data_IF_056467443764
#
_entry.id   IF_056467443764
#
_cell.length_a   1.000
_cell.length_b   1.000
_cell.length_c   1.000
_cell.angle_alpha   90.00
_cell.angle_beta   90.00
_cell.angle_gamma   90.00
#
_symmetry.space_group_name_H-M   'P 1'
#
loop_
_entity.id
_entity.type
_entity.pdbx_description
1 polymer ?
#
# COMPACT_ATOMS: atom_id res chain seq x y z
N UNK A 1 -1.33 -20.92 26.21
CA UNK A 1 -1.07 -20.38 24.64
C UNK A 1 -1.39 -19.33 24.38
N UNK A 2 -0.72 -18.35 23.99
CA UNK A 2 -1.12 -16.65 23.85
C UNK A 2 -2.49 -16.82 22.38
N UNK A 3 -3.40 -16.48 22.68
CA UNK A 3 -4.33 -16.33 21.56
C UNK A 3 -3.83 -15.81 20.24
N UNK A 4 -3.33 -16.22 19.53
CA UNK A 4 -2.78 -15.68 18.01
C UNK A 4 -3.76 -14.52 17.51
N UNK A 5 -3.79 -13.28 17.54
CA UNK A 5 -4.67 -12.43 16.93
C UNK A 5 -4.12 -11.70 15.64
N UNK A 6 -5.04 -11.32 14.69
CA UNK A 6 -4.91 -10.90 13.63
C UNK A 6 -5.96 -9.45 13.53
N UNK A 7 -4.96 -8.44 13.13
CA UNK A 7 -5.48 -6.68 12.95
C UNK A 7 -5.73 -6.77 11.85
N UNK A 8 -7.08 -5.55 11.53
CA UNK A 8 -7.38 -5.68 9.89
C UNK A 8 -7.43 -4.21 10.07
N UNK A 9 -6.84 -3.41 9.43
CA UNK A 9 -6.74 -1.93 9.04
C UNK A 9 -6.99 -1.59 7.77
N UNK A 10 -7.01 -2.36 7.02
CA UNK A 10 -7.50 -2.62 5.53
C UNK A 10 -9.44 -2.75 5.70
N UNK A 11 -9.58 -1.18 5.35
CA UNK A 11 -11.59 -1.62 5.46
C UNK A 11 -11.49 -1.01 7.12
N UNK A 12 -12.70 -1.15 7.86
CA UNK A 12 -13.21 -0.76 8.58
C UNK A 12 -12.04 -1.95 10.02
N UNK A 13 -11.79 -1.36 10.86
CA UNK A 13 -10.93 -2.07 11.81
C UNK A 13 -11.49 -2.84 12.28
N UNK A 14 -10.96 -4.28 12.50
CA UNK A 14 -11.48 -5.53 13.33
C UNK A 14 -10.25 -5.96 13.53
N UNK A 15 -10.36 -6.72 14.84
CA UNK A 15 -9.55 -7.86 15.46
C UNK A 15 -9.99 -9.00 15.52
N UNK A 16 -9.50 -10.18 14.64
CA UNK A 16 -9.78 -11.52 14.35
C UNK A 16 -8.58 -12.74 15.70
N UNK A 17 -9.24 -13.90 16.30
CA UNK A 17 -8.24 -14.63 17.03
C UNK A 17 -8.86 -15.76 16.21
N UNK A 18 -8.84 -16.73 17.04
CA UNK A 18 -8.64 -18.45 17.09
C UNK A 18 -10.17 -18.36 15.99
N UNK A 19 -10.06 -18.79 15.14
CA UNK A 19 -11.11 -19.55 13.83
C UNK A 19 -12.22 -19.19 14.06
N UNK A 20 -12.52 -18.02 13.52
CA UNK A 20 -14.27 -17.29 13.36
C UNK A 20 -14.56 -16.69 14.73
N UNK A 21 -13.86 -16.26 15.44
CA UNK A 21 -14.05 -15.01 16.58
C UNK A 21 -13.13 -13.51 16.13
N UNK A 22 -14.66 -12.75 16.30
CA UNK A 22 -14.21 -11.54 16.11
C UNK A 22 -14.40 -11.20 17.54
N UNK A 23 -13.83 -9.77 17.75
CA UNK A 23 -13.94 -8.78 18.97
C UNK A 23 -14.73 -8.11 19.13
N UNK A 24 -15.68 -7.80 19.40
CA UNK A 24 -16.42 -6.32 19.29
C UNK A 24 -16.05 -5.41 20.24
N UNK A 25 -15.08 -4.19 19.54
CA UNK A 25 -13.99 -3.02 20.23
C UNK A 25 -14.86 -2.14 20.50
N UNK A 26 -16.25 -1.77 20.76
CA UNK A 26 -17.17 -1.04 21.07
C UNK A 26 -17.15 0.02 20.40
N UNK A 27 -16.98 0.96 20.89
CA UNK A 27 -17.29 2.71 20.55
C UNK A 27 -15.83 3.48 19.47
N UNK A 28 -15.93 4.46 18.93
CA UNK A 28 -15.44 4.73 17.57
C UNK A 28 -13.90 5.44 18.55
N UNK A 29 -13.92 6.17 19.38
CA UNK A 29 -12.74 6.29 20.42
C UNK A 29 -11.62 5.41 20.93
N UNK A 30 -11.86 4.65 21.40
CA UNK A 30 -11.39 3.13 21.64
C UNK A 30 -10.64 2.69 20.47
N UNK A 31 -11.72 2.72 19.28
CA UNK A 31 -11.16 1.96 18.43
C UNK A 31 -9.73 3.00 17.57
N UNK A 32 -10.40 4.15 17.15
CA UNK A 32 -9.52 4.94 16.95
C UNK A 32 -7.96 4.99 17.72
N UNK A 33 -8.16 4.91 19.17
CA UNK A 33 -6.80 4.30 19.77
C UNK A 33 -5.99 3.27 19.26
N UNK A 34 -6.74 2.24 19.64
CA UNK A 34 -6.18 0.86 19.04
C UNK A 34 -5.27 1.14 17.37
N UNK A 35 -5.98 1.49 16.88
CA UNK A 35 -5.63 2.16 14.91
C UNK A 35 -4.37 2.57 15.30
N UNK A 36 -4.11 4.00 15.85
CA UNK A 36 -3.34 4.82 16.14
C UNK A 36 -2.28 3.94 16.80
N UNK A 37 -2.04 3.16 17.62
CA UNK A 37 -1.40 2.07 18.15
C UNK A 37 -0.85 1.10 17.34
N UNK A 38 -1.70 0.26 16.47
CA UNK A 38 -1.62 -0.73 15.54
C UNK A 38 -0.33 -0.20 14.32
N UNK A 39 -0.42 1.11 14.22
CA UNK A 39 0.37 1.58 12.70
C UNK A 39 1.86 1.36 13.32
N UNK A 40 1.98 1.62 14.46
CA UNK A 40 3.34 1.20 14.94
C UNK A 40 3.29 0.16 15.97
N UNK A 41 3.39 -0.92 15.93
CA UNK A 41 3.75 -2.14 16.74
C UNK A 41 4.44 -2.50 17.61
N UNK A 42 4.13 -2.58 18.64
CA UNK A 42 5.71 -3.22 19.36
C UNK A 42 6.06 -1.62 19.82
N UNK A 43 5.91 -0.02 19.63
CA UNK A 43 6.37 1.04 20.00
C UNK A 43 5.80 1.99 20.19
N UNK A 44 6.34 2.30 21.87
CA UNK A 44 5.56 3.34 22.30
C UNK A 44 5.18 4.34 22.24
N UNK A 45 3.88 4.64 22.45
CA UNK A 45 3.30 6.17 21.85
C UNK A 45 3.07 6.67 22.79
N UNK A 46 3.36 7.75 23.55
CA UNK A 46 3.56 8.98 24.39
C UNK A 46 2.43 9.10 24.59
N UNK A 47 1.48 9.09 25.81
CA UNK A 47 0.10 9.88 25.85
C UNK A 47 -0.07 11.41 25.23
N UNK A 48 0.78 12.48 25.53
CA UNK A 48 0.46 13.68 24.71
C UNK A 48 0.25 13.51 23.31
N UNK A 49 0.86 12.64 22.67
CA UNK A 49 0.83 12.31 21.42
C UNK A 49 -0.47 11.97 20.88
N UNK A 50 -0.83 10.61 21.78
CA UNK A 50 -2.25 10.16 21.54
C UNK A 50 -3.20 10.78 21.87
N UNK A 51 -3.22 11.95 22.43
CA UNK A 51 -4.30 13.49 23.15
C UNK A 51 -4.27 13.66 22.22
N UNK A 52 -3.39 14.41 21.43
CA UNK A 52 -3.32 14.64 20.64
C UNK A 52 -3.94 14.45 19.12
N UNK A 53 -3.69 13.34 19.17
CA UNK A 53 -3.71 12.52 17.64
C UNK A 53 -5.75 12.43 18.15
N UNK A 54 -6.27 11.88 19.21
CA UNK A 54 -7.56 11.83 19.03
C UNK A 54 -8.81 12.77 19.28
N UNK A 55 -8.21 14.07 20.06
CA UNK A 55 -9.13 15.51 20.12
C UNK A 55 -7.58 16.06 19.93
N UNK A 56 -7.67 16.85 18.43
CA UNK A 56 -7.48 17.52 17.58
C UNK A 56 -7.43 19.25 18.56
N UNK A 57 -6.87 19.97 19.15
CA UNK A 57 -7.26 21.30 19.45
C UNK A 57 -8.51 21.31 20.33
N UNK A 58 -8.67 20.40 21.30
CA UNK A 58 -10.15 20.62 22.16
C UNK A 58 -9.94 19.59 22.75
N UNK A 59 -8.61 18.61 23.54
CA UNK A 59 -8.70 17.99 24.53
C UNK A 59 -9.87 18.07 25.35
N UNK A 60 -10.20 16.91 25.79
CA UNK A 60 -11.06 17.36 27.25
C UNK A 60 -10.15 16.93 28.67
N UNK A 61 -10.92 18.25 29.82
CA UNK A 61 -10.15 18.01 30.58
C UNK A 61 -9.14 17.17 31.96
N UNK A 62 -9.80 15.93 31.69
CA UNK A 62 -9.35 14.50 31.96
C UNK A 62 -8.62 13.51 31.12
N UNK A 63 -8.60 13.95 29.71
CA UNK A 63 -8.04 13.47 28.78
C UNK A 63 -7.07 12.20 29.02
N UNK A 64 -6.21 12.26 29.62
CA UNK A 64 -5.20 11.06 30.05
C UNK A 64 -6.00 10.10 30.96
N UNK A 65 -7.08 10.52 32.02
CA UNK A 65 -8.12 9.51 32.58
C UNK A 65 -8.85 8.65 31.47
N UNK A 66 -9.02 9.43 30.67
CA UNK A 66 -9.94 9.12 29.52
C UNK A 66 -9.34 7.91 28.58
N UNK A 67 -8.05 8.49 28.10
CA UNK A 67 -7.09 7.28 27.46
C UNK A 67 -6.94 5.93 28.36
N UNK A 68 -6.97 6.30 29.48
CA UNK A 68 -7.06 5.38 30.16
C UNK A 68 -8.09 4.06 30.55
N UNK A 69 -9.41 4.92 30.28
CA UNK A 69 -10.52 4.22 30.23
C UNK A 69 -10.60 3.94 28.87
N UNK A 70 -10.75 4.25 27.99
CA UNK A 70 -10.52 3.65 26.51
C UNK A 70 -9.43 2.16 26.48
N UNK A 71 -8.62 2.27 27.03
CA UNK A 71 -7.35 1.55 26.93
C UNK A 71 -8.30 0.27 28.09
N UNK A 72 -8.51 0.39 29.10
CA UNK A 72 -9.42 -0.88 30.01
C UNK A 72 -10.50 -1.11 29.35
N UNK A 73 -11.54 -0.27 28.50
CA UNK A 73 -12.49 -0.82 27.36
C UNK A 73 -12.06 -1.90 26.27
N UNK A 74 -10.88 -1.51 25.75
CA UNK A 74 -10.07 -2.27 24.93
C UNK A 74 -9.96 -3.69 25.40
N UNK A 75 -9.10 -3.65 26.29
CA UNK A 75 -8.45 -4.99 27.37
C UNK A 75 -9.59 -5.53 27.55
N UNK A 76 -11.06 -5.25 28.17
CA UNK A 76 -12.02 -5.81 28.28
C UNK A 76 -12.70 -6.25 26.77
N UNK A 77 -12.94 -5.97 26.33
CA UNK A 77 -13.34 -6.43 25.13
C UNK A 77 -12.75 -7.53 24.18
N UNK A 78 -11.04 -7.27 24.41
CA UNK A 78 -10.01 -8.78 23.96
C UNK A 78 -10.11 -9.21 24.99
N UNK A 79 -10.82 -9.72 26.17
CA UNK A 79 -10.77 -10.62 26.89
C UNK A 79 -9.42 -11.17 27.70
N UNK A 80 -9.03 -12.44 27.22
CA UNK A 80 -7.76 -13.06 27.73
C UNK A 80 -6.56 -12.54 26.82
N UNK A 81 -6.67 -11.86 25.74
CA UNK A 81 -5.80 -11.70 24.42
C UNK A 81 -5.67 -9.63 25.36
N UNK A 82 -6.17 -9.07 26.02
CA UNK A 82 -6.08 -7.67 26.71
C UNK A 82 -4.87 -7.43 26.74
N UNK A 83 -3.90 -8.05 27.74
CA UNK A 83 -2.63 -8.06 27.70
C UNK A 83 -1.89 -7.26 26.69
N UNK A 84 -1.97 -7.49 25.92
CA UNK A 84 -1.26 -6.99 24.03
C UNK A 84 -1.16 -5.61 24.09
N UNK A 85 -2.55 -5.16 25.37
CA UNK A 85 -2.44 -3.53 25.27
C UNK A 85 -1.53 -3.45 26.62
N UNK A 86 0.07 -2.87 26.20
CA UNK A 86 0.49 -2.69 27.26
C UNK A 86 0.42 -0.77 27.76
N UNK A 87 0.53 -0.92 28.98
CA UNK A 87 0.62 0.73 29.51
C UNK A 87 2.51 0.21 29.73
N UNK A 88 3.08 1.53 29.91
CA UNK A 88 3.98 1.95 30.41
C UNK A 88 3.96 3.40 31.21
N UNK A 89 5.05 3.96 31.99
CA UNK A 89 4.75 5.39 32.22
C UNK A 89 4.54 6.71 31.72
N UNK A 90 5.17 6.48 30.69
CA UNK A 90 4.45 7.78 29.47
C UNK A 90 3.72 7.73 28.58
N UNK A 91 2.96 6.14 28.70
CA UNK A 91 2.31 6.37 27.05
C UNK A 91 1.65 4.83 27.01
N UNK A 92 1.24 4.42 26.10
CA UNK A 92 0.50 2.50 25.63
C UNK A 92 1.18 1.86 24.36
N UNK A 93 1.39 0.83 24.31
CA UNK A 93 1.86 0.19 22.91
C UNK A 93 0.81 -1.06 23.03
N UNK A 94 0.90 -1.60 21.54
CA UNK A 94 0.19 -2.80 21.60
C UNK A 94 1.36 -3.53 20.93
N UNK A 95 1.72 -4.81 22.19
CA UNK A 95 2.76 -5.54 22.11
C UNK A 95 2.17 -6.97 21.24
N UNK A 96 2.74 -6.52 19.92
CA UNK A 96 2.26 -7.95 19.18
C UNK A 96 3.44 -7.55 17.93
N UNK A 97 3.92 -8.75 17.35
CA UNK A 97 4.17 -8.93 16.09
C UNK A 97 4.15 -8.07 14.63
N UNK A 98 5.21 -7.29 13.69
CA UNK A 98 4.47 -6.27 12.39
C UNK A 98 3.37 -7.42 11.70
N UNK A 99 3.68 -8.48 12.14
CA UNK A 99 2.91 -9.33 10.81
C UNK A 99 1.40 -10.02 11.49
N UNK A 100 1.10 -9.38 12.93
CA UNK A 100 -0.39 -9.57 12.98
C UNK A 100 -1.03 -8.18 12.34
N UNK A 101 -0.48 -7.62 12.10
CA UNK A 101 -1.30 -6.33 11.40
C UNK A 101 -0.84 -6.26 9.60
N UNK A 102 -2.28 -6.23 8.92
CA UNK A 102 -2.19 -6.52 7.75
C UNK A 102 -1.72 -5.08 6.81
N UNK A 103 -1.57 -4.23 7.37
CA UNK A 103 -1.01 -2.40 6.64
C UNK A 103 0.82 -3.07 6.71
N UNK A 104 1.47 -3.99 8.02
CA UNK A 104 2.26 -4.23 7.97
C UNK A 104 2.87 -4.88 7.33
N UNK A 105 2.32 -6.14 7.12
CA UNK A 105 2.56 -7.67 6.41
C UNK A 105 2.34 -6.69 4.82
N UNK A 106 1.71 -6.11 4.43
CA UNK A 106 1.64 -5.18 3.26
C UNK A 106 2.78 -4.49 2.38
N UNK A 107 3.33 -3.80 3.72
CA UNK A 107 4.10 -2.70 3.65
C UNK A 107 5.30 -3.62 3.24
N UNK A 108 6.14 -4.68 4.54
CA UNK A 108 7.28 -5.27 4.54
C UNK A 108 6.73 -6.38 2.65
N UNK A 109 6.07 -6.69 2.29
CA UNK A 109 5.89 -7.77 1.12
C UNK A 109 5.85 -6.95 0.07
N UNK A 110 6.05 -5.25 -0.10
CA UNK A 110 6.07 -4.21 -0.68
C UNK A 110 7.44 -4.47 -1.25
N UNK A 111 7.96 -3.88 0.03
CA UNK A 111 9.96 -3.54 0.15
C UNK A 111 10.22 -4.80 -0.19
N UNK A 112 9.74 -6.18 -0.08
CA UNK A 112 10.30 -7.22 -0.65
C UNK A 112 10.00 -7.43 -2.04
N UNK A 113 9.22 -7.34 -2.40
CA UNK A 113 8.85 -7.51 -3.62
C UNK A 113 9.62 -6.72 -4.53
N UNK A 114 9.76 -5.37 -4.21
CA UNK A 114 10.74 -4.56 -4.58
C UNK A 114 11.89 -4.91 -4.60
N UNK A 115 12.29 -5.62 -4.12
CA UNK A 115 13.65 -5.57 -3.61
C UNK A 115 14.19 -7.07 -4.43
N UNK A 116 13.07 -7.92 -4.69
CA UNK A 116 12.91 -9.13 -5.62
C UNK A 116 13.47 -8.51 -7.72
N UNK A 117 12.23 -7.29 -7.76
CA UNK A 117 12.62 -6.50 -9.12
C UNK A 117 14.11 -6.37 -9.20
N UNK A 118 14.43 -5.39 -8.19
CA UNK A 118 15.82 -4.92 -8.35
C UNK A 118 16.92 -6.20 -8.25
N UNK A 119 16.60 -7.26 -7.84
CA UNK A 119 17.61 -8.29 -8.04
C UNK A 119 17.58 -9.04 -9.37
N UNK A 120 16.35 -8.56 -10.01
CA UNK A 120 16.36 -9.29 -11.36
C UNK A 120 15.85 -10.81 -11.25
N UNK A 121 15.08 -10.66 -9.90
CA UNK A 121 14.25 -11.93 -9.35
C UNK A 121 12.65 -11.68 -9.85
N UNK A 122 12.01 -12.08 -10.91
CA UNK A 122 10.73 -11.30 -11.84
C UNK A 122 9.80 -12.57 -10.93
N UNK A 123 10.15 -13.38 -11.27
CA UNK A 123 9.23 -14.67 -10.56
C UNK A 123 8.94 -14.82 -9.07
N UNK A 124 10.08 -14.55 -8.57
CA UNK A 124 9.99 -13.78 -7.00
C UNK A 124 9.53 -12.68 -6.54
N UNK A 125 9.44 -11.50 -7.41
CA UNK A 125 8.89 -10.37 -7.24
C UNK A 125 7.10 -10.40 -7.57
N UNK A 126 6.74 -10.70 -8.28
CA UNK A 126 5.25 -11.32 -8.75
C UNK A 126 4.61 -11.95 -7.85
N UNK A 127 5.15 -13.26 -7.04
CA UNK A 127 4.31 -13.88 -5.92
C UNK A 127 4.59 -12.82 -4.29
N UNK A 128 5.57 -12.52 -4.25
CA UNK A 128 5.56 -11.33 -3.36
C UNK A 128 4.85 -10.24 -3.42
N UNK A 129 5.06 -9.76 -4.79
CA UNK A 129 3.81 -8.40 -4.48
C UNK A 129 2.15 -8.72 -4.72
N UNK A 130 2.05 -9.80 -5.40
CA UNK A 130 0.94 -10.70 -5.45
C UNK A 130 0.07 -10.71 -4.12
N UNK A 131 1.06 -11.61 -3.29
CA UNK A 131 0.87 -11.16 -2.00
C UNK A 131 0.15 -10.22 -0.77
N UNK A 132 1.14 -9.53 -1.60
CA UNK A 132 1.28 -8.06 -0.27
C UNK A 132 0.10 -7.83 -1.07
N UNK A 133 -0.49 -6.97 -2.13
CA UNK A 133 -1.50 -6.89 -3.07
C UNK A 133 -3.04 -7.54 -2.27
N UNK A 134 -2.74 -8.57 -2.06
CA UNK A 134 -4.01 -9.52 -1.72
C UNK A 134 -4.36 -8.94 -0.04
N UNK A 135 -3.39 -8.26 1.07
CA UNK A 135 -3.85 -7.49 2.12
C UNK A 135 -4.76 -6.72 1.74
N UNK A 136 -4.90 -6.09 0.38
CA UNK A 136 -5.58 -4.51 0.78
C UNK A 136 -6.78 -4.73 -0.03
N UNK A 137 -8.09 -5.29 1.27
CA UNK A 137 -9.21 -5.38 0.88
C UNK A 137 -9.95 -4.60 1.12
N UNK A 138 -10.03 -2.95 1.36
CA UNK A 138 -10.46 -1.76 1.46
C UNK A 138 -9.94 -0.60 1.20
N UNK A 139 -10.46 0.65 1.68
CA UNK A 139 -9.87 1.69 1.56
C UNK A 139 -9.20 1.32 3.19
N UNK A 140 -7.25 2.08 3.74
CA UNK A 140 -6.87 2.09 4.47
C UNK A 140 -7.68 3.31 5.66
N UNK A 141 -7.87 2.65 6.91
CA UNK A 141 -7.94 2.81 7.79
C UNK A 141 -10.06 3.94 8.10
N UNK A 142 -10.79 3.22 7.19
CA UNK A 142 -11.39 4.11 6.35
C UNK A 142 -12.93 3.93 7.67
N UNK A 143 -12.65 4.02 8.58
CA UNK A 143 -13.60 4.59 9.63
C UNK A 143 -13.06 6.05 10.50
N UNK A 144 -11.48 6.17 9.86
CA UNK A 144 -10.59 6.89 10.79
C UNK A 144 -9.98 7.69 9.43
N UNK A 145 -10.74 8.22 8.40
CA UNK A 145 -10.21 9.06 7.13
C UNK A 145 -10.62 10.41 7.35
N UNK A 146 -11.27 10.90 9.07
CA UNK A 146 -11.27 12.44 9.52
C UNK A 146 -10.15 12.51 10.55
N UNK A 147 -9.41 11.22 11.30
CA UNK A 147 -8.69 11.45 12.30
C UNK A 147 -7.22 12.20 11.63
N UNK A 148 -6.94 12.73 12.59
CA UNK A 148 -5.09 13.47 12.78
C UNK A 148 -4.16 12.53 11.96
N UNK A 149 -4.10 10.87 12.90
CA UNK A 149 -3.00 10.07 12.18
C UNK A 149 -3.35 9.63 11.31
N UNK A 150 -4.76 9.29 10.54
CA UNK A 150 -5.09 8.78 9.16
C UNK A 150 -4.63 9.19 8.09
N UNK A 151 -4.62 10.58 8.15
CA UNK A 151 -4.77 11.15 6.69
C UNK A 151 -2.99 11.23 5.86
N UNK A 152 -1.82 11.05 6.27
CA UNK A 152 -0.92 10.66 6.29
C UNK A 152 -0.43 9.49 6.07
N UNK A 153 -0.89 8.76 6.99
CA UNK A 153 -1.15 6.96 6.68
C UNK A 153 -1.53 6.87 5.31
N UNK A 154 -2.61 6.98 5.11
CA UNK A 154 -3.73 6.51 4.38
C UNK A 154 -2.98 7.01 2.96
N UNK A 155 -2.37 8.19 2.60
CA UNK A 155 -1.89 8.56 1.29
C UNK A 155 -0.28 7.92 1.06
N UNK A 156 0.22 7.67 2.41
CA UNK A 156 1.35 6.89 2.58
C UNK A 156 1.28 5.24 1.98
N UNK A 157 0.17 4.53 2.26
CA UNK A 157 0.00 3.09 1.97
C UNK A 157 -0.75 3.39 0.39
N UNK A 158 -1.44 4.19 -0.14
CA UNK A 158 -1.86 4.75 -1.08
C UNK A 158 -0.57 4.52 -2.20
N UNK A 159 0.51 5.49 -2.05
CA UNK A 159 1.82 6.07 -2.65
C UNK A 159 2.25 4.42 -2.69
N UNK A 160 2.28 3.48 -1.60
CA UNK A 160 2.68 2.29 -1.44
C UNK A 160 2.83 0.78 -2.76
N UNK A 161 0.63 1.53 -2.87
CA UNK A 161 0.05 0.10 -3.18
C UNK A 161 0.54 0.70 -4.87
N UNK A 162 0.49 1.61 -5.10
CA UNK A 162 0.45 2.43 -6.41
C UNK A 162 2.06 1.90 -6.94
N UNK A 163 2.96 2.27 -5.89
CA UNK A 163 4.53 1.40 -6.39
C UNK A 163 4.59 -0.15 -6.72
N UNK A 164 3.57 -0.83 -5.29
CA UNK A 164 3.78 -2.79 -5.44
C UNK A 164 3.29 -2.70 -7.01
N UNK A 165 2.29 -2.42 -7.65
CA UNK A 165 1.19 -2.42 -8.68
C UNK A 165 2.23 -2.23 -9.64
N UNK A 166 3.10 -1.14 -9.94
CA UNK A 166 4.18 -0.97 -11.23
C UNK A 166 5.30 -1.60 -10.83
N UNK A 167 5.82 -2.22 -9.50
CA UNK A 167 7.24 -3.10 -9.42
C UNK A 167 6.39 -4.40 -10.52
N UNK A 168 5.30 -4.63 -9.98
CA UNK A 168 4.28 -6.20 -10.25
C UNK A 168 4.18 -6.00 -11.92
N UNK A 169 3.82 -5.21 -12.27
CA UNK A 169 3.37 -5.26 -13.92
C UNK A 169 5.09 -5.07 -14.61
N UNK A 170 6.06 -4.49 -14.28
CA UNK A 170 7.18 -4.46 -14.71
C UNK A 170 8.11 -5.79 -14.42
N UNK A 171 7.94 -6.88 -13.32
CA UNK A 171 8.25 -8.08 -13.36
C UNK A 171 7.12 -9.01 -14.08
N UNK A 172 6.05 -9.16 -13.96
CA UNK A 172 5.13 -9.84 -15.35
C UNK A 172 5.31 -9.56 -16.46
N UNK A 173 6.10 -7.93 -17.36
CA UNK A 173 6.33 -7.88 -18.72
C UNK A 173 8.00 -8.34 -19.14
N UNK A 174 8.44 -8.91 -18.05
CA UNK A 174 9.61 -9.22 -17.77
C UNK A 174 9.78 -11.27 -17.81
N UNK A 175 8.98 -11.93 -17.53
CA UNK A 175 8.22 -12.89 -17.49
C UNK A 175 7.42 -13.29 -19.00
N UNK A 176 7.06 -11.97 -20.31
CA UNK A 176 6.13 -12.01 -21.09
C UNK A 176 5.20 -12.15 -21.14
N UNK A 177 4.77 -11.82 -19.58
CA UNK A 177 3.09 -11.33 -19.47
C UNK A 177 2.23 -9.78 -20.11
N UNK A 178 2.32 -9.98 -21.36
CA UNK A 178 1.85 -8.66 -21.71
C UNK A 178 0.47 -8.47 -22.09
N UNK A 179 -0.20 -10.01 -22.60
CA UNK A 179 -1.61 -9.61 -22.75
C UNK A 179 -2.07 -9.83 -20.82
N UNK A 180 -1.83 -10.13 -19.85
CA UNK A 180 -2.23 -9.71 -18.47
C UNK A 180 -2.07 -8.01 -17.73
N UNK A 181 -0.33 -7.81 -18.16
CA UNK A 181 -0.59 -6.38 -17.93
C UNK A 181 -1.63 -5.12 -18.38
N UNK A 182 -1.61 -5.47 -20.29
CA UNK A 182 -2.50 -4.62 -20.75
C UNK A 182 -4.11 -4.79 -19.91
N UNK A 183 -4.69 -5.38 -19.93
CA UNK A 183 -5.72 -5.68 -19.32
C UNK A 183 -5.40 -5.14 -17.65
N UNK A 184 -4.69 -5.44 -16.91
CA UNK A 184 -4.87 -4.63 -15.54
C UNK A 184 -4.00 -2.86 -15.38
N UNK A 185 -3.28 -3.12 -16.33
CA UNK A 185 -2.61 -1.27 -16.15
C UNK A 185 -3.87 -0.74 -17.24
N UNK A 186 -4.38 -1.07 -17.84
CA UNK A 186 -5.63 -0.40 -18.55
C UNK A 186 -6.81 -0.19 -17.90
N UNK A 187 -6.57 -1.05 -16.73
CA UNK A 187 -7.88 -0.06 -15.29
C UNK A 187 -7.43 0.90 -14.46
N UNK A 188 -6.22 0.75 -14.35
CA UNK A 188 -5.04 1.80 -13.35
C UNK A 188 -4.86 2.74 -13.69
N UNK A 189 -4.64 2.99 -15.02
CA UNK A 189 -4.33 4.23 -15.61
C UNK A 189 -5.60 4.76 -15.85
N UNK A 190 -6.75 4.37 -15.85
CA UNK A 190 -7.79 5.37 -15.36
C UNK A 190 -8.11 5.56 -13.77
N UNK A 191 -8.09 4.44 -13.01
CA UNK A 191 -7.97 5.10 -11.63
C UNK A 191 -6.98 6.12 -10.98
N UNK A 192 -5.64 5.87 -11.49
CA UNK A 192 -4.39 6.57 -11.07
C UNK A 192 -3.49 7.48 -12.50
N UNK A 193 -4.68 8.68 -13.50
CA UNK A 193 -4.50 9.25 -14.67
C UNK A 193 -3.19 9.47 -14.29
N UNK A 194 -2.85 10.51 -13.33
CA UNK A 194 -1.50 11.42 -13.37
C UNK A 194 -0.30 10.67 -13.00
N UNK A 195 -0.46 9.26 -13.20
CA UNK A 195 0.52 8.54 -12.70
C UNK A 195 1.72 8.53 -14.08
N UNK A 196 2.34 8.62 -14.26
CA UNK A 196 3.32 8.66 -15.50
C UNK A 196 3.84 7.17 -16.25
N UNK A 197 4.44 6.74 -14.84
CA UNK A 197 5.20 5.58 -14.97
C UNK A 197 4.21 4.57 -15.05
N UNK A 198 2.85 4.38 -14.98
CA UNK A 198 1.57 3.80 -15.56
C UNK A 198 1.05 3.64 -16.42
N UNK A 199 1.56 4.78 -17.44
CA UNK A 199 1.51 4.73 -18.53
C UNK A 199 2.44 4.15 -19.46
N UNK A 200 3.64 4.28 -18.90
CA UNK A 200 4.87 3.90 -19.73
C UNK A 200 4.77 2.78 -19.70
N UNK A 201 4.29 1.70 -18.59
CA UNK A 201 4.47 0.39 -18.73
C UNK A 201 3.18 0.02 -19.04
N UNK A 202 1.93 0.67 -19.25
CA UNK A 202 0.74 0.20 -20.15
C UNK A 202 1.61 0.52 -21.47
N UNK A 203 1.91 1.56 -22.27
CA UNK A 203 2.20 1.50 -23.76
C UNK A 203 3.19 0.59 -23.93
N UNK A 204 4.41 -0.02 -22.55
CA UNK A 204 5.05 -1.13 -23.27
C UNK A 204 4.38 -2.26 -23.34
N UNK A 205 3.65 -2.47 -21.93
CA UNK A 205 2.76 -3.86 -22.64
C UNK A 205 1.93 -3.93 -23.77
N UNK A 206 1.12 -2.75 -24.02
CA UNK A 206 0.48 -2.90 -25.62
C UNK A 206 1.56 -3.12 -26.27
N UNK A 207 3.01 -2.58 -26.77
CA UNK A 207 4.18 -2.55 -27.54
C UNK A 207 4.14 -4.24 -27.47
N UNK A 208 4.97 -4.59 -26.72
CA UNK A 208 4.88 -6.18 -26.41
C UNK A 208 3.74 -7.34 -26.53
N UNK A 209 2.27 -6.95 -26.90
CA UNK A 209 1.32 -7.43 -27.04
C UNK A 209 1.20 -7.52 -28.30
N UNK A 210 2.30 -6.95 -29.23
CA UNK A 210 2.03 -6.54 -30.55
C UNK A 210 1.07 -5.05 -31.38
N UNK A 211 0.18 -4.68 -30.43
CA UNK A 211 -0.23 -3.11 -30.93
C UNK A 211 0.35 -2.12 -30.62
N UNK A 212 1.42 -2.09 -31.65
CA UNK A 212 2.20 -0.77 -31.16
C UNK A 212 1.36 1.00 -31.92
N UNK A 213 -0.02 0.76 -32.32
CA UNK A 213 -0.48 1.66 -32.71
C UNK A 213 -1.27 2.26 -31.60
N UNK A 214 -1.67 1.16 -30.96
CA UNK A 214 -2.63 1.49 -29.19
C UNK A 214 -1.84 2.36 -28.33
N UNK A 215 -0.52 1.25 -28.17
CA UNK A 215 0.59 2.24 -27.43
C UNK A 215 1.24 3.02 -27.62
N UNK A 216 1.44 4.15 -28.67
CA UNK A 216 1.51 5.16 -29.35
C UNK A 216 -0.01 6.20 -29.03
N UNK A 217 -1.22 5.59 -29.26
CA UNK A 217 -2.00 6.26 -28.57
C UNK A 217 -2.34 6.46 -27.15
N UNK A 218 -1.74 5.42 -26.56
CA UNK A 218 -2.28 5.17 -24.91
C UNK A 218 -0.70 6.81 -24.41
N UNK A 219 0.29 6.74 -25.35
CA UNK A 219 1.58 7.81 -24.67
C UNK A 219 0.89 9.39 -25.24
N UNK A 220 -0.21 9.23 -26.37
CA UNK A 220 -0.24 10.66 -26.70
C UNK A 220 -1.46 10.77 -26.21
N UNK A 221 -2.39 10.03 -25.54
CA UNK A 221 -3.80 10.70 -24.21
C UNK A 221 -2.74 11.02 -23.08
N UNK A 222 -1.88 10.60 -22.51
CA UNK A 222 -1.59 11.04 -21.31
C UNK A 222 -0.60 12.19 -21.16
N UNK A 223 -0.32 12.49 -22.54
CA UNK A 223 0.04 13.73 -22.83
C UNK A 223 -0.54 14.98 -22.71
N UNK A 224 -1.51 14.47 -23.71
CA UNK A 224 -2.76 15.33 -23.44
C UNK A 224 -3.32 15.65 -22.49
N UNK A 225 -3.60 14.98 -21.61
CA UNK A 225 -4.40 14.84 -20.10
C UNK A 225 -3.17 15.93 -19.28
N UNK A 226 -1.73 15.15 -18.90
CA UNK A 226 -1.10 15.97 -18.43
C UNK A 226 -1.09 17.74 -18.83
N UNK A 227 -1.25 17.83 -19.55
CA UNK A 227 -1.19 19.15 -20.66
C UNK A 227 -2.23 19.70 -20.14
N UNK A 228 -2.99 19.21 -20.47
CA UNK A 228 -5.06 19.93 -20.22
C UNK A 228 -5.00 20.42 -18.65
N UNK A 229 -4.71 19.02 -17.94
CA UNK A 229 -5.23 19.53 -16.63
C UNK A 229 -4.56 20.17 -15.82
N UNK A 230 -3.00 19.98 -15.85
CA UNK A 230 -1.96 20.14 -15.09
C UNK A 230 -1.06 21.26 -15.67
N UNK A 231 -1.54 21.93 -16.66
CA UNK A 231 -0.44 22.72 -17.50
C UNK A 231 1.48 22.06 -17.84
N UNK A 232 1.27 20.57 -17.82
CA UNK A 232 2.55 20.07 -17.96
C UNK A 232 2.51 18.97 -19.18
N UNK A 233 4.00 18.98 -19.48
CA UNK A 233 4.32 18.46 -20.76
C UNK A 233 4.76 17.07 -20.02
N UNK A 234 4.98 15.98 -21.06
CA UNK A 234 5.10 14.55 -20.63
C UNK A 234 6.76 14.63 -20.05
N UNK A 235 6.94 13.54 -19.02
CA UNK A 235 8.40 13.01 -18.49
C UNK A 235 9.54 12.51 -19.47
N UNK A 236 10.49 12.46 -19.32
CA UNK A 236 11.35 11.52 -19.94
C UNK A 236 11.38 10.49 -20.40
N UNK A 237 10.55 9.09 -19.44
CA UNK A 237 10.68 7.96 -19.91
C UNK A 237 9.32 8.29 -20.69
N UNK A 238 8.28 8.52 -20.79
CA UNK A 238 7.25 8.71 -21.93
C UNK A 238 8.28 9.15 -23.59
N UNK A 239 8.37 10.14 -23.32
CA UNK A 239 9.57 10.34 -24.53
C UNK A 239 10.27 9.30 -25.15
N UNK A 240 11.30 8.65 -24.28
CA UNK A 240 12.00 7.82 -24.27
C UNK A 240 11.45 6.37 -24.89
N UNK A 241 9.80 6.32 -24.15
CA UNK A 241 9.58 5.06 -24.61
C UNK A 241 8.67 5.27 -26.21
N UNK A 242 8.33 6.66 -25.91
CA UNK A 242 7.37 6.77 -27.74
C UNK A 242 8.71 6.36 -28.90
N UNK A 243 9.79 7.21 -28.74
CA UNK A 243 11.32 6.75 -29.12
C UNK A 243 11.47 5.32 -29.98
N UNK A 244 11.66 4.85 -29.00
CA UNK A 244 11.81 3.44 -28.97
C UNK A 244 10.61 2.50 -29.73
N UNK A 245 9.69 2.96 -29.38
CA UNK A 245 8.12 2.10 -29.80
C UNK A 245 8.60 2.39 -31.69
N UNK A 246 8.61 3.99 -31.95
CA UNK A 246 8.67 4.44 -33.50
C UNK A 246 10.04 3.58 -34.40
N UNK A 247 10.93 3.75 -33.55
CA UNK A 247 12.11 3.25 -33.79
C UNK A 247 12.03 1.11 -33.90
N UNK A 248 10.70 0.70 -33.48
CA UNK A 248 10.96 -1.03 -33.41
C UNK A 248 11.82 -1.51 -32.26
N UNK A 249 12.72 -0.71 -31.19
CA UNK A 249 13.57 -0.88 -30.58
C UNK A 249 12.91 -1.58 -29.55
N UNK A 250 12.69 -2.84 -29.83
CA UNK A 250 12.11 -3.53 -28.40
C UNK A 250 13.25 -3.59 -27.15
N UNK A 251 14.27 -3.57 -27.39
CA UNK A 251 15.29 -3.70 -26.68
C UNK A 251 15.46 -2.48 -25.06
N UNK A 252 15.04 -1.26 -25.79
CA UNK A 252 14.82 -0.33 -25.20
C UNK A 252 13.53 -0.26 -23.69
N UNK A 253 12.40 -0.72 -24.44
CA UNK A 253 11.32 -1.12 -23.79
C UNK A 253 11.00 -1.35 -22.34
N UNK A 254 10.69 -1.64 -21.56
CA UNK A 254 10.30 -1.92 -20.43
C UNK A 254 9.73 -3.67 -20.31
N UNK A 255 10.94 -4.18 -19.73
CA UNK A 255 10.63 -5.89 -19.33
C UNK A 255 11.04 -6.74 -20.68
N UNK A 256 11.97 -6.00 -21.72
CA UNK A 256 12.98 -6.79 -22.02
C UNK A 256 13.73 -7.75 -20.72
N UNK A 257 14.14 -8.79 -21.54
CA UNK A 257 15.03 -9.65 -20.69
C UNK A 257 16.33 -9.06 -21.15
N UNK A 258 17.40 -8.70 -20.29
CA UNK A 258 18.69 -8.98 -20.15
C UNK A 258 19.49 -10.34 -21.23
N UNK A 259 18.92 -9.93 -22.41
CA UNK A 259 19.38 -11.00 -22.97
C UNK A 259 21.21 -11.08 -23.27
N UNK A 260 21.71 -11.33 -21.97
CA UNK A 260 23.17 -11.54 -22.37
C UNK A 260 23.51 -12.17 -23.16
N UNK A 261 23.40 -11.75 -24.49
CA UNK A 261 24.48 -12.29 -26.01
C UNK A 261 25.88 -12.59 -25.35
N UNK A 262 26.00 -13.70 -25.61
CA UNK A 262 27.90 -13.74 -25.58
C UNK A 262 28.45 -13.76 -26.88
N UNK A 263 29.50 -12.60 -26.43
CA UNK A 263 30.40 -12.02 -27.56
C UNK A 263 30.88 -13.23 -28.11
N UNK A 264 30.67 -14.13 -29.13
CA UNK A 264 31.19 -14.86 -29.89
C UNK A 264 32.36 -13.79 -30.75
#
# INVERSE_FOLDING_TARGET
MAEELTFHLFGPLRVSGAPGRAYPLGARTPRALLALLLLRPGTLVGLTEIIAQLWPGAPPPDAAADVGNHVAALRAALGTAGPVLVARETGYLVDVEPDAVDVCRFAAGAAAGRAAVTAGQPAQAVRTLDAALAEWRGAPLAEFSGEPFAGPTIAHLENLRAQAVQDRAEARLQLGDAGWCVTELGELVREMPYRERLWELYAAALYRDGRQADALAAITRVRDLLFEELGIGDGPGLRALERAIRNDDAAVVPGAATTDRPRG
#
